data_IF_361715040854
#
_entry.id   IF_361715040854
#
_cell.length_a   1.000
_cell.length_b   1.000
_cell.length_c   1.000
_cell.angle_alpha   90.00
_cell.angle_beta   90.00
_cell.angle_gamma   90.00
#
_symmetry.space_group_name_H-M   'P 1'
#
loop_
_entity.id
_entity.type
_entity.pdbx_description
1 polymer ?
#
# COMPACT_ATOMS: atom_id res chain seq x y z
N UNK A 1 -10.25 -13.28 -13.64
CA UNK A 1 -9.82 -13.24 -12.58
C UNK A 1 -9.19 -12.70 -11.60
N UNK A 2 -8.89 -11.63 -10.71
CA UNK A 2 -7.63 -11.16 -10.20
C UNK A 2 -7.25 -11.39 -9.11
N UNK A 3 -6.42 -12.35 -8.04
CA UNK A 3 -6.64 -12.85 -7.00
C UNK A 3 -5.91 -11.69 -5.95
N UNK A 4 -6.07 -11.63 -4.74
CA UNK A 4 -6.04 -10.89 -4.15
C UNK A 4 -4.87 -10.81 -3.18
N UNK A 5 -3.27 -10.62 -2.55
CA UNK A 5 -2.26 -10.97 -2.18
C UNK A 5 -2.43 -11.88 -1.26
N UNK A 6 -3.40 -11.40 -0.18
CA UNK A 6 -4.29 -12.67 1.02
C UNK A 6 -4.46 -13.87 0.24
N UNK A 7 -5.00 -14.30 -0.92
CA UNK A 7 -5.49 -15.45 -1.76
C UNK A 7 -4.24 -16.24 -1.99
N UNK A 8 -3.23 -15.31 -2.51
CA UNK A 8 -1.98 -16.06 -3.62
C UNK A 8 -1.14 -16.28 -2.50
N UNK A 9 -0.64 -15.51 -1.58
CA UNK A 9 1.02 -15.20 -1.13
C UNK A 9 0.67 -15.33 0.35
N UNK A 10 0.12 -14.48 1.25
CA UNK A 10 -0.13 -14.14 2.62
C UNK A 10 -1.51 -14.84 3.22
N UNK A 11 -0.78 -15.82 4.14
CA UNK A 11 -1.76 -16.10 5.37
C UNK A 11 -0.92 -15.38 6.64
N UNK A 12 -1.25 -14.59 7.40
CA UNK A 12 -0.17 -14.16 8.67
C UNK A 12 0.59 -15.21 9.60
N UNK A 13 -0.07 -16.34 9.23
CA UNK A 13 -0.04 -17.71 10.37
C UNK A 13 1.24 -18.40 9.45
N UNK A 14 1.15 -17.85 7.92
CA UNK A 14 2.86 -18.81 7.32
C UNK A 14 3.84 -18.56 7.49
N UNK A 15 4.11 -17.07 8.86
CA UNK A 15 5.40 -16.41 8.63
C UNK A 15 5.25 -16.39 10.25
N UNK A 16 7.20 -16.38 10.50
CA UNK A 16 7.42 -16.54 12.13
C UNK A 16 7.83 -15.23 12.39
N UNK A 17 8.22 -14.39 10.91
CA UNK A 17 8.66 -13.05 11.53
C UNK A 17 8.25 -12.08 10.35
N UNK A 18 8.32 -10.88 10.22
CA UNK A 18 7.68 -9.89 9.32
C UNK A 18 9.18 -9.92 8.67
N UNK A 19 10.20 -10.12 9.16
CA UNK A 19 11.52 -10.36 8.10
C UNK A 19 11.33 -11.09 6.96
N UNK A 20 10.54 -12.60 7.68
CA UNK A 20 9.96 -13.57 6.16
C UNK A 20 9.37 -13.37 5.33
N UNK A 21 8.45 -12.32 5.97
CA UNK A 21 7.22 -11.96 5.04
C UNK A 21 7.49 -11.11 3.84
N UNK A 22 8.82 -10.59 4.31
CA UNK A 22 8.63 -9.15 3.29
C UNK A 22 9.40 -9.41 2.06
N UNK A 23 10.31 -10.94 2.00
CA UNK A 23 10.77 -11.15 0.62
C UNK A 23 9.55 -11.67 -0.67
N UNK A 24 9.00 -12.16 -0.01
CA UNK A 24 7.86 -12.97 -0.59
C UNK A 24 6.82 -11.58 -1.01
N UNK A 25 6.27 -11.14 -0.14
CA UNK A 25 5.24 -9.96 -0.24
C UNK A 25 5.76 -9.07 -1.31
N UNK A 26 7.11 -8.47 -1.01
CA UNK A 26 7.95 -8.07 -2.27
C UNK A 26 7.73 -8.08 -3.44
N UNK A 27 8.14 -9.24 -3.54
CA UNK A 27 7.88 -10.14 -4.63
C UNK A 27 6.60 -10.29 -5.58
N UNK A 28 5.92 -10.49 -4.81
CA UNK A 28 3.84 -10.16 -5.41
C UNK A 28 3.72 -9.17 -5.57
N UNK A 29 4.11 -7.92 -4.81
CA UNK A 29 3.10 -6.58 -4.98
C UNK A 29 4.53 -6.13 -6.61
N UNK A 30 5.58 -6.83 -6.99
CA UNK A 30 6.30 -6.45 -8.48
C UNK A 30 5.50 -6.44 -9.28
N UNK A 31 5.29 -8.35 -9.18
CA UNK A 31 4.53 -9.03 -10.50
C UNK A 31 3.46 -8.50 -10.67
N UNK A 32 2.76 -8.03 -9.33
CA UNK A 32 1.23 -7.52 -10.04
C UNK A 32 1.28 -6.27 -10.29
N UNK A 33 2.36 -5.45 -10.07
CA UNK A 33 2.83 -3.95 -10.62
C UNK A 33 3.33 -4.11 -11.98
N UNK A 34 3.88 -5.19 -12.52
CA UNK A 34 4.41 -5.19 -13.51
C UNK A 34 3.90 -6.12 -14.66
N UNK A 35 2.91 -6.92 -14.24
CA UNK A 35 2.91 -8.52 -15.63
C UNK A 35 1.43 -8.42 -15.62
N UNK A 36 0.44 -8.16 -14.16
CA UNK A 36 -0.92 -8.29 -14.69
C UNK A 36 -1.55 -6.99 -14.91
N UNK A 37 -2.49 -7.09 -15.74
CA UNK A 37 -3.26 -6.54 -16.21
C UNK A 37 -4.43 -6.27 -15.63
N UNK A 38 -5.64 -5.35 -15.23
CA UNK A 38 -6.73 -4.82 -14.55
C UNK A 38 -7.83 -4.81 -15.80
N UNK A 39 -8.91 -5.11 -15.71
CA UNK A 39 -10.12 -5.04 -16.53
C UNK A 39 -10.20 -3.49 -16.01
N UNK A 40 -10.35 -2.00 -14.85
CA UNK A 40 -10.61 -1.09 -14.14
C UNK A 40 -9.54 -0.31 -15.19
N UNK A 41 -8.74 -0.82 -15.34
CA UNK A 41 -7.46 -0.15 -15.73
C UNK A 41 -7.38 -0.11 -17.37
N UNK A 42 -8.34 -0.61 -17.79
CA UNK A 42 -8.47 -0.62 -19.15
C UNK A 42 -7.53 -2.22 -19.77
N UNK A 43 -7.63 -2.97 -18.98
CA UNK A 43 -6.46 -4.54 -19.42
C UNK A 43 -5.23 -3.82 -19.70
N UNK A 44 -4.81 -2.44 -18.86
CA UNK A 44 -3.38 -2.16 -18.65
C UNK A 44 -3.02 -2.50 -17.31
N UNK A 45 -1.75 -2.72 -17.40
CA UNK A 45 -0.67 -3.04 -15.74
C UNK A 45 -0.81 -1.55 -14.67
N UNK A 46 -0.54 -1.83 -13.86
CA UNK A 46 -0.83 -0.59 -12.89
C UNK A 46 0.92 0.06 -13.01
N UNK A 47 2.04 -0.31 -14.16
CA UNK A 47 3.46 0.36 -14.05
C UNK A 47 2.89 1.34 -15.29
N UNK A 48 2.01 0.81 -16.90
CA UNK A 48 2.06 1.54 -17.51
C UNK A 48 0.93 3.07 -17.38
N UNK A 49 0.34 2.20 -16.58
CA UNK A 49 -0.98 3.97 -16.43
C UNK A 49 -0.27 5.04 -15.07
N UNK A 50 0.54 3.92 -14.03
CA UNK A 50 1.64 5.09 -13.54
C UNK A 50 2.68 6.07 -14.72
N UNK A 51 3.05 5.24 -15.21
CA UNK A 51 4.01 6.06 -16.58
C UNK A 51 3.87 7.32 -17.13
N UNK A 52 2.24 7.25 -17.91
CA UNK A 52 1.64 7.78 -18.51
C UNK A 52 0.90 8.71 -18.04
N UNK A 53 0.47 8.59 -16.19
CA UNK A 53 0.16 9.76 -15.30
C UNK A 53 1.30 10.56 -15.36
N UNK A 54 2.35 10.23 -15.51
CA UNK A 54 3.70 11.35 -14.97
C UNK A 54 4.67 11.38 -16.39
N UNK A 55 3.88 10.80 -17.57
CA UNK A 55 4.80 10.72 -18.47
C UNK A 55 4.31 11.73 -19.61
N UNK A 56 3.53 12.48 -19.34
CA UNK A 56 2.94 13.85 -20.17
C UNK A 56 3.16 14.93 -19.47
N UNK A 57 3.40 14.98 -18.29
CA UNK A 57 3.63 16.49 -17.58
C UNK A 57 5.02 16.66 -16.54
N UNK A 58 5.80 15.50 -16.53
CA UNK A 58 6.46 15.72 -15.09
C UNK A 58 7.82 16.38 -15.13
N UNK A 59 7.91 17.07 -15.97
CA UNK A 59 9.11 18.18 -16.33
C UNK A 59 8.78 19.07 -15.25
N UNK A 60 7.73 19.86 -15.03
CA UNK A 60 6.94 20.61 -14.21
C UNK A 60 6.54 20.05 -13.36
N UNK A 61 6.84 20.45 -12.32
CA UNK A 61 6.29 20.47 -10.58
C UNK A 61 6.63 18.80 -9.80
N UNK A 62 8.07 18.61 -9.57
CA UNK A 62 8.25 17.82 -8.33
C UNK A 62 9.39 19.36 -7.94
N UNK A 63 8.74 20.36 -7.67
CA UNK A 63 9.35 21.25 -6.60
C UNK A 63 7.80 20.18 -5.34
N UNK A 64 9.13 18.91 -4.59
CA UNK A 64 8.58 19.15 -2.74
C UNK A 64 8.31 20.60 -2.72
N UNK A 65 7.31 20.85 -2.63
CA UNK A 65 6.68 22.17 -1.71
C UNK A 65 7.08 21.56 0.05
N UNK A 66 8.04 22.29 0.13
CA UNK A 66 8.26 22.33 1.96
C UNK A 66 6.92 22.31 2.50
N UNK A 67 5.83 21.86 3.24
CA UNK A 67 4.46 21.61 3.64
C UNK A 67 5.18 22.85 4.73
N UNK A 68 4.98 24.24 4.62
CA UNK A 68 5.12 25.16 4.70
C UNK A 68 3.64 25.09 6.00
N UNK A 69 3.51 24.58 7.29
CA UNK A 69 1.95 25.27 7.97
C UNK A 69 1.98 23.58 8.93
N UNK A 70 2.63 22.74 8.89
CA UNK A 70 2.53 22.16 10.02
C UNK A 70 3.38 22.35 11.04
N UNK A 71 3.00 23.12 12.00
CA UNK A 71 3.51 23.78 13.62
C UNK A 71 3.43 22.49 14.32
N UNK A 72 4.35 22.06 14.32
CA UNK A 72 4.22 19.91 15.57
C UNK A 72 3.95 21.05 16.88
N UNK A 73 2.51 21.44 17.10
CA UNK A 73 2.23 21.18 18.52
C UNK A 73 2.54 19.78 19.48
N UNK A 74 3.73 20.21 21.11
CA UNK A 74 3.99 19.16 21.39
C UNK A 74 3.35 18.14 21.82
N UNK A 75 1.98 18.09 21.55
CA UNK A 75 1.11 16.80 21.86
C UNK A 75 0.33 16.25 20.91
N UNK A 76 1.05 16.35 19.71
CA UNK A 76 0.67 14.98 18.85
C UNK A 76 1.62 13.76 18.74
N UNK A 77 1.30 13.67 20.25
CA UNK A 77 2.11 12.20 20.40
C UNK A 77 0.58 11.28 20.54
N UNK A 78 0.33 10.88 19.02
CA UNK A 78 -0.86 9.92 19.24
C UNK A 78 -1.29 8.97 20.86
N UNK A 79 -1.91 9.20 21.18
CA UNK A 79 -1.88 7.86 22.22
C UNK A 79 -2.28 6.43 21.56
N UNK A 80 -1.67 5.49 22.05
CA UNK A 80 -2.16 4.62 21.96
C UNK A 80 -3.82 4.22 21.80
N UNK A 81 -4.50 4.07 20.50
CA UNK A 81 -5.99 3.53 20.72
C UNK A 81 -6.31 2.62 21.97
N UNK A 82 -7.16 3.09 22.83
CA UNK A 82 -7.36 2.28 23.68
C UNK A 82 -8.21 0.63 23.29
N UNK A 83 -7.26 -0.01 23.73
CA UNK A 83 -7.64 -1.60 23.76
C UNK A 83 -8.94 -1.59 24.12
N UNK A 84 -10.14 -0.91 23.86
CA UNK A 84 -11.35 -1.68 24.18
C UNK A 84 -12.39 -1.42 22.74
N UNK A 85 -11.49 -1.13 21.39
CA UNK A 85 -12.08 -1.00 20.25
C UNK A 85 -12.04 -2.76 19.63
N UNK A 86 -11.16 -3.10 20.00
CA UNK A 86 -11.06 -4.95 19.42
C UNK A 86 -12.05 -5.82 19.76
N UNK A 87 -12.87 -5.37 21.05
CA UNK A 87 -14.05 -6.48 21.38
C UNK A 87 -15.39 -6.42 21.13
N UNK A 88 -15.24 -5.50 20.03
CA UNK A 88 -16.81 -5.54 18.71
C UNK A 88 -17.14 -6.07 17.60
N UNK A 89 -16.12 -6.77 17.50
CA UNK A 89 -15.77 -7.73 16.43
C UNK A 89 -15.63 -9.21 15.99
N UNK A 90 -16.05 -9.84 17.43
CA UNK A 90 -16.12 -11.34 17.23
C UNK A 90 -17.85 -11.54 17.56
N UNK A 91 -18.45 -12.76 15.98
CA UNK A 91 -19.38 -13.45 16.31
C UNK A 91 -20.30 -14.01 17.38
N UNK A 92 -21.29 -13.80 17.73
CA UNK A 92 -21.60 -14.62 18.34
C UNK A 92 -22.15 -16.19 17.81
#
# INVERSE_FOLDING_TARGET
>A
MILSLRQEEVWLQDYASFAEALVPVSSWILDYKRERPHQWLKYRKPVEVRQEAFGINAIRSLKCQPQEGLRRHPHDITPALPAQLWERAAPA
#
